data_IF_038099126573
#
_entry.id   IF_038099126573
#
_cell.length_a   1.000
_cell.length_b   1.000
_cell.length_c   1.000
_cell.angle_alpha   90.00
_cell.angle_beta   90.00
_cell.angle_gamma   90.00
#
_symmetry.space_group_name_H-M   'P 1'
#
loop_
_entity.id
_entity.type
_entity.pdbx_description
1 polymer ?
#
# COMPACT_ATOMS: atom_id res chain seq x y z
N UNK A 1 -1.35 23.92 -28.30
CA UNK A 1 -0.35 22.56 -28.24
C UNK A 1 -0.97 22.04 -27.07
N UNK A 2 -1.73 20.75 -27.60
CA UNK A 2 -2.33 20.13 -26.30
C UNK A 2 -1.16 19.52 -25.51
N UNK A 3 -0.68 19.83 -24.09
CA UNK A 3 0.09 19.78 -22.62
C UNK A 3 -0.04 17.85 -22.93
N UNK A 4 1.05 17.28 -23.69
CA UNK A 4 0.75 15.80 -23.36
C UNK A 4 1.08 15.68 -22.34
N UNK A 5 0.05 15.28 -21.05
CA UNK A 5 0.64 14.67 -20.07
C UNK A 5 0.81 13.48 -20.39
N UNK A 6 2.13 13.12 -19.37
CA UNK A 6 2.52 11.76 -19.47
C UNK A 6 2.03 11.08 -18.48
N UNK A 7 2.01 11.15 -17.10
CA UNK A 7 1.12 10.38 -16.07
C UNK A 7 0.37 11.73 -15.57
N UNK A 8 -0.66 10.52 -14.41
CA UNK A 8 -1.47 11.11 -13.78
C UNK A 8 -1.32 10.41 -12.55
N UNK A 9 -0.83 11.08 -11.55
CA UNK A 9 -0.50 11.02 -9.95
C UNK A 9 -1.80 10.87 -9.17
N UNK A 10 -2.63 9.46 -9.23
CA UNK A 10 -4.03 9.65 -8.22
C UNK A 10 -4.07 9.12 -6.77
N UNK A 11 -4.39 10.15 -6.03
CA UNK A 11 -4.21 9.83 -4.83
C UNK A 11 -5.45 9.79 -4.16
N UNK A 12 -5.83 8.53 -3.75
CA UNK A 12 -7.09 8.51 -2.94
C UNK A 12 -7.02 8.87 -1.30
N UNK A 13 -8.06 10.18 -1.03
CA UNK A 13 -7.98 10.62 0.19
C UNK A 13 -9.01 10.18 1.35
N UNK A 14 -8.96 10.37 2.71
CA UNK A 14 -10.33 9.74 3.54
C UNK A 14 -9.56 10.67 4.89
N UNK A 15 -9.52 11.34 5.51
CA UNK A 15 -9.13 11.43 6.79
C UNK A 15 -7.87 11.98 6.71
N UNK A 16 -6.73 12.72 5.78
CA UNK A 16 -5.43 13.32 5.49
C UNK A 16 -4.89 13.96 5.79
N UNK A 17 -5.35 14.95 6.83
CA UNK A 17 -4.84 15.94 7.12
C UNK A 17 -3.51 16.21 7.87
N UNK A 18 -2.62 14.89 8.26
CA UNK A 18 -1.89 14.56 8.99
C UNK A 18 -0.07 14.19 7.56
N UNK A 19 -1.18 13.69 7.19
CA UNK A 19 -0.27 13.44 5.87
C UNK A 19 0.04 14.56 4.88
N UNK A 20 -0.99 14.52 4.41
CA UNK A 20 -0.87 15.33 2.90
C UNK A 20 0.01 16.99 2.76
N UNK A 21 0.35 17.35 3.71
CA UNK A 21 1.25 18.38 3.68
C UNK A 21 2.83 17.87 2.98
N UNK A 22 3.43 16.97 3.75
CA UNK A 22 4.40 16.21 3.73
C UNK A 22 4.14 15.48 2.36
N UNK A 23 3.34 15.00 1.72
CA UNK A 23 2.80 14.30 0.27
C UNK A 23 3.07 15.14 -0.45
N UNK A 24 2.28 16.15 -0.61
CA UNK A 24 2.52 17.13 -1.91
C UNK A 24 3.82 18.11 -1.65
N UNK A 25 4.15 18.27 -0.90
CA UNK A 25 5.63 18.84 -0.58
C UNK A 25 6.47 17.83 -1.53
N UNK A 26 6.43 16.86 -1.21
CA UNK A 26 7.60 15.48 -2.13
C UNK A 26 7.37 15.58 -3.45
N UNK A 27 5.45 15.82 -4.02
CA UNK A 27 5.47 15.84 -4.91
C UNK A 27 5.00 16.83 -6.11
N UNK A 28 5.41 18.02 -5.25
CA UNK A 28 6.07 19.43 -5.88
C UNK A 28 7.49 19.50 -6.61
N UNK A 29 8.30 18.76 -5.56
CA UNK A 29 9.91 18.61 -5.26
C UNK A 29 9.97 17.78 -6.82
N UNK A 30 9.54 16.66 -7.49
CA UNK A 30 9.61 15.59 -8.51
C UNK A 30 10.45 16.81 -9.37
N UNK A 31 11.32 16.04 -9.90
CA UNK A 31 12.35 16.78 -11.12
C UNK A 31 12.29 15.52 -12.53
N UNK A 32 10.96 16.10 -13.08
CA UNK A 32 10.80 15.41 -14.60
C UNK A 32 11.28 15.89 -15.87
N UNK A 33 10.95 15.70 -16.55
CA UNK A 33 11.38 16.50 -17.80
C UNK A 33 9.99 15.85 -18.89
N UNK A 34 8.74 15.65 -18.21
CA UNK A 34 7.54 15.74 -18.94
C UNK A 34 6.78 16.06 -17.85
N UNK A 35 5.43 16.63 -18.57
CA UNK A 35 3.95 17.33 -18.05
C UNK A 35 3.45 16.10 -17.34
N UNK A 36 3.34 16.08 -15.49
CA UNK A 36 2.21 15.20 -14.77
C UNK A 36 0.85 16.02 -14.25
N UNK A 37 0.21 15.37 -14.18
CA UNK A 37 -1.26 16.04 -13.24
C UNK A 37 -0.83 15.42 -12.02
N UNK A 38 -2.13 15.93 -10.78
CA UNK A 38 -2.56 15.47 -9.67
C UNK A 38 -3.83 15.21 -9.88
N UNK A 39 -4.29 13.83 -9.41
CA UNK A 39 -5.74 13.53 -9.42
C UNK A 39 -5.87 13.41 -8.07
N UNK A 40 -6.62 14.14 -7.13
CA UNK A 40 -6.97 13.45 -5.70
C UNK A 40 -8.50 13.39 -6.03
N UNK A 41 -8.91 11.78 -5.02
CA UNK A 41 -10.61 12.09 -4.95
C UNK A 41 -10.83 11.70 -3.16
N UNK A 42 -11.20 12.89 -2.59
CA UNK A 42 -11.45 12.43 -1.35
C UNK A 42 -13.04 11.55 -0.91
N UNK A 43 -13.09 11.32 0.08
CA UNK A 43 -14.19 10.39 0.64
C UNK A 43 -14.84 11.01 1.26
N UNK A 44 -15.17 12.39 1.36
CA UNK A 44 -15.78 13.50 1.76
C UNK A 44 -15.29 13.26 3.40
N UNK A 45 -14.12 13.36 3.20
CA UNK A 45 -13.78 14.20 4.95
C UNK A 45 -14.00 15.36 5.30
N UNK A 46 -13.94 15.16 7.05
CA UNK A 46 -14.55 16.21 7.23
C UNK A 46 -13.33 17.24 8.48
N UNK A 47 -12.10 16.82 8.89
CA UNK A 47 -10.87 17.44 8.73
C UNK A 47 -10.57 18.73 8.25
N UNK A 48 -9.32 18.67 7.93
CA UNK A 48 -8.71 19.70 7.31
C UNK A 48 -8.30 19.35 6.12
N UNK A 49 -8.25 17.98 5.46
CA UNK A 49 -7.88 17.15 4.11
C UNK A 49 -8.68 18.37 3.08
N UNK A 50 -9.51 18.79 2.99
CA UNK A 50 -10.04 19.56 1.65
C UNK A 50 -9.41 21.09 1.97
N UNK A 51 -9.42 21.39 2.69
CA UNK A 51 -8.61 22.74 2.87
C UNK A 51 -6.67 22.40 2.20
N UNK A 52 -5.85 21.51 2.70
CA UNK A 52 -4.88 21.08 2.43
C UNK A 52 -4.82 20.90 1.11
N UNK A 53 -5.68 20.44 0.34
CA UNK A 53 -6.04 20.27 -0.97
C UNK A 53 -6.17 21.12 -1.89
N UNK A 54 -6.98 22.23 -1.56
CA UNK A 54 -7.46 23.43 -1.78
C UNK A 54 -6.05 24.01 -1.69
N UNK A 55 -5.17 24.35 -0.65
CA UNK A 55 -4.04 25.04 -0.79
C UNK A 55 -2.81 24.43 -1.56
N UNK A 56 -3.08 23.25 -1.74
CA UNK A 56 -1.90 23.26 -2.78
C UNK A 56 -1.76 22.86 -4.10
N UNK A 57 -3.40 22.86 -4.71
CA UNK A 57 -3.84 23.09 -5.86
C UNK A 57 -3.35 24.05 -7.05
N UNK A 58 -3.09 25.36 -6.36
CA UNK A 58 -2.83 26.14 -7.29
C UNK A 58 -0.97 26.49 -7.43
N UNK A 59 -0.58 25.42 -6.76
CA UNK A 59 1.18 25.22 -7.04
C UNK A 59 1.37 24.22 -7.98
N UNK A 60 0.88 23.27 -8.69
CA UNK A 60 1.08 22.57 -9.37
C UNK A 60 0.13 23.07 -10.57
N UNK A 61 0.96 22.78 -11.94
CA UNK A 61 -0.10 23.06 -13.24
C UNK A 61 -1.18 22.14 -13.60
N UNK A 62 -1.15 21.14 -13.65
CA UNK A 62 -2.35 20.53 -13.51
C UNK A 62 -2.68 19.61 -12.30
N UNK A 63 -3.94 20.04 -11.72
CA UNK A 63 -4.33 19.66 -10.68
C UNK A 63 -6.06 19.50 -10.55
N UNK A 64 -6.28 18.67 -10.08
CA UNK A 64 -8.18 17.39 -10.18
C UNK A 64 -8.10 17.07 -8.59
N UNK A 65 -9.49 18.15 -8.41
CA UNK A 65 -9.71 17.35 -7.18
C UNK A 65 -11.38 16.84 -7.43
N UNK A 66 -11.60 15.61 -7.06
CA UNK A 66 -13.43 15.05 -6.87
C UNK A 66 -13.92 14.78 -5.40
N UNK A 67 -14.64 14.89 -4.90
CA UNK A 67 -15.25 14.36 -3.31
C UNK A 67 -16.45 13.09 -4.36
N UNK A 68 -16.14 12.43 -3.45
CA UNK A 68 -16.97 11.16 -3.41
C UNK A 68 -18.00 11.25 -2.37
N UNK A 69 -18.78 10.33 -1.89
CA UNK A 69 -19.52 9.72 -0.68
C UNK A 69 -18.69 8.80 -0.35
N UNK A 70 -19.19 7.81 1.16
CA UNK A 70 -18.83 7.16 1.60
C UNK A 70 -19.09 5.62 0.80
N UNK A 71 -20.63 5.71 0.78
CA UNK A 71 -20.68 4.57 -0.08
C UNK A 71 -20.41 4.36 -1.85
N UNK A 72 -20.20 5.26 -2.28
CA UNK A 72 -19.45 5.36 -3.35
C UNK A 72 -18.10 4.94 -3.31
N UNK A 73 -17.25 5.10 -2.77
CA UNK A 73 -16.09 3.97 -2.50
C UNK A 73 -15.73 2.54 -2.21
N UNK A 74 -15.08 2.72 -3.22
CA UNK A 74 -14.14 1.00 -2.91
C UNK A 74 -13.16 0.95 -4.02
N UNK A 75 -11.87 0.18 -2.75
CA UNK A 75 -9.99 0.38 -3.43
C UNK A 75 -10.57 0.34 -4.98
N UNK A 76 -11.17 -0.75 -5.36
CA UNK A 76 -10.70 -1.32 -7.14
C UNK A 76 -11.62 -0.06 -7.72
N UNK A 77 -13.37 0.48 -7.44
CA UNK A 77 -14.10 1.37 -8.16
C UNK A 77 -13.21 2.42 -8.26
N UNK A 78 -12.70 2.83 -7.18
CA UNK A 78 -11.86 4.40 -7.57
C UNK A 78 -10.56 4.41 -8.17
N UNK A 79 -9.94 3.50 -7.73
CA UNK A 79 -8.72 3.34 -8.87
C UNK A 79 -9.07 3.36 -10.46
N UNK A 80 -10.13 2.24 -10.54
CA UNK A 80 -10.58 2.44 -12.07
C UNK A 80 -11.54 3.32 -12.18
N UNK A 81 -11.86 4.07 -11.37
CA UNK A 81 -12.40 5.62 -11.94
C UNK A 81 -11.23 6.31 -12.53
N UNK A 82 -10.03 6.51 -11.33
CA UNK A 82 -9.24 7.33 -11.78
C UNK A 82 -8.33 6.91 -13.49
N UNK A 83 -8.06 5.79 -13.22
CA UNK A 83 -7.79 5.36 -14.66
C UNK A 83 -8.50 5.86 -15.51
N UNK A 84 -10.01 6.13 -15.74
CA UNK A 84 -10.98 6.82 -16.42
C UNK A 84 -11.01 7.94 -17.02
N UNK A 85 -10.43 8.67 -15.48
CA UNK A 85 -10.63 10.16 -15.35
C UNK A 85 -9.19 10.48 -15.93
N UNK A 86 -7.59 10.07 -15.43
CA UNK A 86 -6.47 10.04 -16.25
C UNK A 86 -6.29 10.49 -17.31
N UNK A 87 -5.64 11.80 -17.39
CA UNK A 87 -4.65 12.60 -18.70
C UNK A 87 -3.73 11.87 -18.91
N UNK A 88 -2.85 11.63 -17.67
CA UNK A 88 -1.59 10.62 -18.38
C UNK A 88 -1.62 9.48 -19.54
N UNK A 89 -1.13 8.58 -19.81
CA UNK A 89 -0.74 7.89 -20.63
C UNK A 89 -0.55 6.72 -19.54
N UNK A 90 0.33 7.26 -18.38
CA UNK A 90 0.69 6.42 -17.35
C UNK A 90 -0.39 6.96 -16.16
N UNK A 91 -0.86 5.99 -14.81
CA UNK A 91 -1.42 6.36 -13.70
C UNK A 91 -0.40 5.60 -12.87
N UNK A 92 -0.41 6.72 -12.06
CA UNK A 92 0.79 6.10 -10.74
C UNK A 92 -0.30 6.60 -10.06
N UNK A 93 -0.37 5.26 -8.92
CA UNK A 93 -1.26 5.08 -7.60
C UNK A 93 -0.34 5.35 -6.81
N UNK A 94 -0.59 6.11 -5.60
CA UNK A 94 0.01 6.71 -4.61
C UNK A 94 -1.08 7.00 -3.03
N UNK A 95 -1.15 5.92 -2.16
CA UNK A 95 -1.62 6.28 -0.97
C UNK A 95 -1.50 7.22 0.06
N UNK A 96 -2.20 8.27 0.35
CA UNK A 96 -2.15 9.60 1.19
C UNK A 96 -1.19 9.46 2.28
N UNK A 97 -0.42 8.01 2.50
CA UNK A 97 0.25 8.43 3.94
C UNK A 97 1.71 7.62 3.18
N UNK A 98 1.62 7.48 1.97
CA UNK A 98 3.02 7.21 1.25
C UNK A 98 3.68 8.21 0.88
N UNK A 99 4.69 8.70 1.17
CA UNK A 99 5.82 9.94 0.84
C UNK A 99 7.06 9.65 -0.39
N UNK A 100 7.09 9.66 -1.33
CA UNK A 100 8.20 10.23 -2.06
C UNK A 100 9.46 10.12 -1.44
N UNK A 101 10.34 9.42 -1.69
CA UNK A 101 11.42 9.89 -1.23
C UNK A 101 13.05 10.35 -1.10
N UNK A 102 12.34 10.98 -2.67
CA UNK A 102 13.71 11.87 -3.09
C UNK A 102 13.02 12.39 -4.48
N UNK A 103 13.02 13.57 -4.92
CA UNK A 103 12.93 14.29 -6.18
C UNK A 103 12.54 13.72 -7.74
N UNK A 104 13.28 12.52 -7.50
CA UNK A 104 13.15 11.34 -9.05
C UNK A 104 12.69 10.52 -9.23
N UNK A 105 11.51 10.13 -8.24
CA UNK A 105 10.41 8.94 -7.61
C UNK A 105 9.89 8.83 -8.78
N UNK A 106 9.07 10.12 -9.32
CA UNK A 106 8.42 9.52 -10.21
C UNK A 106 8.81 9.58 -12.00
N UNK A 107 9.98 9.57 -11.90
CA UNK A 107 10.81 9.25 -13.04
C UNK A 107 11.52 7.67 -13.11
N UNK A 108 11.22 7.33 -12.04
CA UNK A 108 12.15 5.97 -11.47
C UNK A 108 10.91 5.16 -11.58
N UNK A 109 9.52 4.76 -11.48
CA UNK A 109 8.45 4.70 -11.03
C UNK A 109 7.85 4.25 -12.65
N UNK A 110 8.27 5.21 -13.78
CA UNK A 110 7.62 5.02 -15.19
C UNK A 110 8.53 4.40 -16.13
N UNK A 111 9.96 4.18 -15.52
CA UNK A 111 11.32 4.11 -16.35
C UNK A 111 10.83 2.92 -16.91
N UNK A 112 10.63 1.62 -16.26
CA UNK A 112 10.18 0.63 -16.54
C UNK A 112 9.47 0.17 -17.74
N UNK A 113 8.46 0.84 -18.02
CA UNK A 113 7.36 1.04 -19.05
C UNK A 113 7.73 1.60 -20.14
N UNK A 114 8.85 3.05 -20.13
CA UNK A 114 9.26 3.67 -21.05
C UNK A 114 10.48 2.38 -21.73
N UNK A 115 11.21 1.77 -21.55
CA UNK A 115 12.33 0.82 -21.96
C UNK A 115 11.87 -0.36 -22.01
N UNK A 116 10.62 -0.88 -21.46
CA UNK A 116 10.12 -2.61 -22.09
C UNK A 116 8.99 -2.63 -22.36
N UNK A 117 8.35 -2.13 -23.04
CA UNK A 117 6.88 -1.97 -24.21
C UNK A 117 6.21 -3.43 -23.40
N UNK A 118 6.51 -4.10 -22.77
CA UNK A 118 5.92 -5.65 -22.49
C UNK A 118 5.70 -5.37 -20.76
N UNK A 119 6.36 -4.54 -20.28
CA UNK A 119 6.01 -4.16 -18.90
C UNK A 119 4.60 -3.17 -18.94
N UNK A 120 3.08 -3.88 -18.64
CA UNK A 120 1.91 -2.88 -18.60
C UNK A 120 1.93 -2.26 -16.80
N UNK A 121 2.55 -2.65 -15.78
CA UNK A 121 2.56 -2.62 -14.40
C UNK A 121 4.14 -2.71 -13.49
N UNK A 122 3.50 -1.42 -12.93
CA UNK A 122 5.28 -1.71 -11.52
C UNK A 122 4.95 -1.26 -10.61
N UNK A 123 5.58 -1.50 -9.80
CA UNK A 123 5.80 -1.28 -8.51
C UNK A 123 6.88 -1.06 -7.64
N UNK A 124 6.67 0.41 -6.94
CA UNK A 124 7.53 0.91 -6.22
C UNK A 124 7.80 0.49 -5.12
N UNK A 125 9.03 0.66 -4.30
CA UNK A 125 9.73 -0.17 -3.09
C UNK A 125 9.11 1.13 -2.06
N UNK A 126 8.49 0.01 -1.04
CA UNK A 126 8.36 0.94 0.35
C UNK A 126 9.15 0.04 0.96
N UNK A 127 10.09 1.93 2.09
CA UNK A 127 10.81 2.18 2.95
C UNK A 127 9.72 2.46 4.03
N UNK A 128 10.18 1.56 5.44
CA UNK A 128 9.40 2.02 6.78
C UNK A 128 9.98 2.92 7.44
N UNK A 129 9.20 3.91 7.65
CA UNK A 129 9.62 5.50 8.65
C UNK A 129 10.91 4.96 9.58
N UNK A 130 11.74 5.48 9.87
CA UNK A 130 12.81 5.19 10.63
C UNK A 130 12.29 5.17 12.10
N UNK A 131 11.16 5.83 12.12
CA UNK A 131 10.61 5.83 14.05
C UNK A 131 9.37 4.97 13.50
N UNK A 132 9.10 4.14 12.91
CA UNK A 132 8.11 2.88 12.84
C UNK A 132 8.62 1.98 13.69
N UNK A 133 6.94 1.26 14.20
CA UNK A 133 6.77 -0.35 14.97
C UNK A 133 7.94 -1.04 14.12
N UNK A 134 8.80 -1.77 15.25
CA UNK A 134 9.90 -2.31 14.68
C UNK A 134 9.47 -4.03 13.91
N UNK A 135 8.12 -4.20 14.77
CA UNK A 135 7.46 -5.52 13.80
C UNK A 135 7.08 -5.08 12.00
N UNK A 136 6.53 -3.70 12.04
CA UNK A 136 6.14 -3.68 10.90
C UNK A 136 7.47 -3.50 9.97
N UNK A 137 8.97 -2.63 10.95
CA UNK A 137 9.64 -2.62 9.95
C UNK A 137 10.22 -3.69 9.43
N UNK A 138 10.47 -4.85 10.18
CA UNK A 138 11.18 -5.72 9.66
C UNK A 138 10.00 -6.56 8.86
N UNK A 139 9.11 -6.64 8.62
CA UNK A 139 7.45 -7.13 7.58
C UNK A 139 8.05 -6.60 6.66
N UNK A 140 7.80 -4.74 6.44
CA UNK A 140 8.34 -4.12 5.05
C UNK A 140 9.41 -4.17 4.74
N UNK A 141 10.83 -4.34 5.33
CA UNK A 141 11.93 -5.06 5.03
C UNK A 141 12.13 -6.19 4.15
N UNK A 142 11.41 -7.28 4.89
CA UNK A 142 10.96 -8.27 4.57
C UNK A 142 10.46 -8.42 2.86
N UNK A 143 9.55 -7.99 2.99
CA UNK A 143 9.11 -8.46 1.70
C UNK A 143 9.42 -7.52 0.75
N UNK A 144 10.00 -6.25 0.52
CA UNK A 144 10.55 -5.82 -0.43
C UNK A 144 12.08 -6.36 -0.97
N UNK A 145 12.40 -6.36 0.06
CA UNK A 145 13.77 -7.68 -0.51
C UNK A 145 13.57 -8.75 -0.85
N UNK A 146 12.60 -9.54 -1.58
CA UNK A 146 12.00 -10.65 -2.13
C UNK A 146 12.00 -10.16 -3.83
N UNK A 147 12.09 -9.16 -3.82
CA UNK A 147 11.39 -8.52 -5.52
C UNK A 147 13.13 -8.33 -6.02
N UNK A 148 14.11 -8.39 -5.15
CA UNK A 148 15.30 -7.77 -6.52
C UNK A 148 16.38 -7.07 -5.36
N UNK A 149 17.28 -6.68 -6.18
CA UNK A 149 18.32 -5.65 -5.42
C UNK A 149 17.73 -4.20 -5.56
N UNK A 150 18.48 -3.78 -4.79
CA UNK A 150 17.89 -2.01 -4.79
C UNK A 150 18.33 -1.41 -5.84
N UNK A 151 19.29 -1.75 -6.78
CA UNK A 151 20.22 -1.13 -7.79
C UNK A 151 19.93 -1.43 -9.07
N UNK A 152 18.89 -1.98 -9.31
CA UNK A 152 18.21 -2.61 -10.76
C UNK A 152 16.90 -2.89 -10.16
N UNK A 153 16.12 -2.84 -11.50
CA UNK A 153 14.74 -2.67 -11.86
C UNK A 153 14.76 -4.94 -11.60
N UNK A 154 13.26 -5.15 -11.20
CA UNK A 154 13.13 -6.68 -11.84
C UNK A 154 12.38 -6.97 -12.84
N UNK A 155 11.71 -7.90 -13.22
CA UNK A 155 10.81 -7.76 -14.24
C UNK A 155 10.28 -9.60 -14.23
N UNK A 156 9.24 -9.41 -13.69
CA UNK A 156 8.10 -10.87 -13.75
C UNK A 156 7.02 -11.36 -15.19
N UNK A 157 7.09 -11.82 -14.80
CA UNK A 157 5.90 -12.66 -16.14
C UNK A 157 5.51 -13.88 -16.05
N UNK A 158 4.32 -14.24 -16.20
CA UNK A 158 3.78 -15.62 -16.56
C UNK A 158 5.21 -16.42 -17.26
N UNK A 159 5.70 -17.76 -16.45
CA UNK A 159 6.39 -18.85 -17.11
C UNK A 159 6.19 -20.03 -16.65
N UNK A 160 6.62 -20.78 -17.67
CA UNK A 160 5.95 -22.89 -17.43
C UNK A 160 6.97 -22.87 -15.98
N UNK A 161 8.15 -22.56 -15.47
CA UNK A 161 8.89 -22.76 -14.26
C UNK A 161 8.08 -22.29 -12.93
N UNK A 162 6.75 -21.62 -13.20
CA UNK A 162 6.05 -21.47 -12.00
C UNK A 162 5.48 -23.05 -11.30
N UNK A 163 6.25 -23.17 -10.73
CA UNK A 163 6.06 -24.63 -10.12
C UNK A 163 5.42 -24.83 -8.47
N UNK A 164 5.05 -23.31 -7.88
CA UNK A 164 4.70 -23.50 -6.78
C UNK A 164 3.54 -22.05 -6.21
N UNK A 165 2.72 -22.55 -5.60
CA UNK A 165 2.33 -21.02 -5.36
C UNK A 165 2.74 -19.89 -4.81
N UNK A 166 4.04 -20.18 -4.04
CA UNK A 166 4.71 -19.20 -3.37
C UNK A 166 5.26 -18.78 -4.37
N UNK A 167 5.65 -19.43 -5.74
CA UNK A 167 6.69 -18.58 -6.45
C UNK A 167 5.71 -17.77 -7.30
N UNK A 168 4.50 -18.37 -7.48
CA UNK A 168 3.32 -17.66 -8.33
C UNK A 168 2.77 -16.12 -7.57
N UNK A 169 2.70 -16.34 -6.16
CA UNK A 169 2.21 -15.40 -5.17
C UNK A 169 3.51 -14.36 -5.25
N UNK A 170 4.55 -14.74 -5.33
CA UNK A 170 5.54 -13.57 -5.41
C UNK A 170 5.81 -13.01 -7.15
N UNK A 171 5.39 -13.61 -7.81
CA UNK A 171 5.17 -13.29 -9.25
C UNK A 171 3.98 -12.33 -9.34
N UNK A 172 3.02 -12.70 -8.70
CA UNK A 172 1.99 -11.60 -9.10
C UNK A 172 1.50 -10.69 -8.01
N UNK A 173 2.75 -10.70 -6.62
CA UNK A 173 2.56 -9.68 -5.94
C UNK A 173 2.59 -8.23 -6.63
N UNK A 174 1.18 -7.40 -6.07
CA UNK A 174 1.18 -6.00 -6.24
C UNK A 174 1.06 -5.12 -5.20
N UNK A 175 1.34 -3.95 -5.33
CA UNK A 175 0.95 -2.60 -4.21
C UNK A 175 0.72 -1.57 -4.45
N UNK A 176 -0.65 -1.23 -4.67
CA UNK A 176 -1.12 0.26 -4.76
C UNK A 176 -0.53 1.41 -3.59
N UNK A 177 -0.02 1.33 -2.78
CA UNK A 177 0.73 2.03 -1.97
C UNK A 177 1.77 2.91 -2.75
N UNK A 178 2.21 2.43 -4.18
CA UNK A 178 3.22 2.90 -4.86
C UNK A 178 3.40 2.16 -6.01
N UNK A 179 2.62 2.51 -7.10
CA UNK A 179 2.24 1.77 -8.23
C UNK A 179 2.19 2.47 -9.42
N UNK A 180 2.70 1.95 -10.49
CA UNK A 180 2.29 2.30 -11.60
C UNK A 180 1.55 1.58 -12.90
N UNK A 181 0.69 2.13 -13.64
CA UNK A 181 0.45 1.07 -14.75
C UNK A 181 0.27 1.62 -16.05
N UNK A 182 0.27 1.11 -17.08
CA UNK A 182 -0.65 1.78 -18.28
C UNK A 182 -1.97 1.46 -18.44
N UNK A 183 -2.26 3.17 -18.68
CA UNK A 183 -3.45 3.63 -19.09
C UNK A 183 -4.24 2.72 -19.81
N UNK A 184 -3.67 2.29 -20.72
CA UNK A 184 -4.32 1.66 -22.04
C UNK A 184 -4.81 0.15 -21.30
N UNK A 185 -4.04 -0.28 -20.61
CA UNK A 185 -4.24 -2.10 -20.38
C UNK A 185 -5.76 -1.36 -18.77
N UNK A 186 -5.42 -0.82 -18.13
CA UNK A 186 -6.09 -0.71 -17.45
C UNK A 186 -7.75 -0.39 -17.85
N UNK A 187 -7.54 0.53 -19.49
CA UNK A 187 -8.84 0.29 -19.75
C UNK A 187 -8.88 -0.36 -20.87
N UNK A 188 -8.34 -1.29 -21.54
CA UNK A 188 -8.48 -2.65 -22.06
C UNK A 188 -8.37 -3.92 -21.33
N UNK A 189 -7.69 -4.73 -21.52
CA UNK A 189 -7.56 -5.80 -21.01
C UNK A 189 -7.79 -6.51 -19.60
N UNK A 190 -7.16 -5.43 -18.69
CA UNK A 190 -7.22 -5.83 -17.20
C UNK A 190 -7.50 -4.37 -16.21
N UNK A 191 -8.49 -4.56 -16.44
CA UNK A 191 -9.20 -3.53 -15.20
C UNK A 191 -9.00 -3.39 -13.87
N UNK A 192 -9.46 -2.53 -12.77
CA UNK A 192 -9.23 -2.85 -11.99
C UNK A 192 -10.63 -3.48 -11.44
N UNK A 193 -10.94 -4.69 -10.52
CA UNK A 193 -12.13 -5.04 -10.30
C UNK A 193 -12.89 -4.58 -9.31
N UNK A 194 -13.94 -4.23 -9.23
CA UNK A 194 -14.73 -3.66 -8.26
C UNK A 194 -14.64 -4.72 -7.10
N UNK A 195 -13.89 -5.13 -5.90
CA UNK A 195 -13.37 -5.74 -4.67
C UNK A 195 -13.59 -4.72 -3.67
N UNK A 196 -14.19 -5.18 -2.38
CA UNK A 196 -13.55 -4.47 -1.01
C UNK A 196 -12.33 -4.72 -0.65
N UNK A 197 -11.17 -5.66 -1.03
CA UNK A 197 -10.47 -5.47 -0.58
C UNK A 197 -9.56 -6.23 -1.71
N UNK A 198 -7.95 -5.91 -1.17
CA UNK A 198 -6.78 -6.78 -2.30
C UNK A 198 -7.23 -6.94 -3.76
N UNK A 199 -7.72 -5.60 -3.92
CA UNK A 199 -7.82 -5.25 -5.58
C UNK A 199 -6.44 -4.95 -6.14
N UNK A 200 -5.68 -4.74 -5.57
CA UNK A 200 -3.80 -4.41 -6.32
C UNK A 200 -3.68 -6.09 -6.37
N UNK A 201 -4.21 -6.84 -5.34
CA UNK A 201 -3.25 -8.31 -5.50
C UNK A 201 -4.30 -8.83 -6.68
N UNK A 202 -5.02 -8.88 -6.83
CA UNK A 202 -5.90 -9.25 -8.08
C UNK A 202 -5.52 -8.69 -9.43
N UNK A 203 -5.27 -7.32 -9.56
CA UNK A 203 -4.88 -6.46 -10.20
C UNK A 203 -3.55 -7.37 -10.63
N UNK A 204 -2.28 -7.72 -10.46
CA UNK A 204 -1.38 -8.05 -10.37
C UNK A 204 -1.39 -9.33 -10.65
N UNK A 205 -2.02 -10.08 -10.15
CA UNK A 205 -2.50 -11.55 -10.97
C UNK A 205 -2.96 -11.76 -12.35
N UNK A 206 -4.11 -10.48 -12.65
CA UNK A 206 -5.11 -10.58 -13.90
C UNK A 206 -3.71 -10.25 -14.85
N UNK A 207 -2.24 -8.77 -14.50
CA UNK A 207 -1.77 -8.46 -15.45
C UNK A 207 -0.95 -9.80 -16.09
N UNK A 208 -0.35 -10.45 -14.86
CA UNK A 208 0.37 -11.06 -15.00
C UNK A 208 -0.43 -12.29 -16.20
N UNK A 209 -1.30 -12.81 -15.59
CA UNK A 209 -2.20 -14.05 -16.31
C UNK A 209 -2.71 -13.70 -18.24
N UNK A 210 -3.03 -12.30 -18.54
CA UNK A 210 -2.89 -11.90 -19.27
C UNK A 210 -1.50 -11.74 -20.29
N UNK A 211 -0.79 -12.22 -19.71
CA UNK A 211 0.28 -12.52 -20.82
C UNK A 211 1.65 -11.00 -20.54
N UNK A 212 1.14 -10.04 -19.63
CA UNK A 212 2.18 -8.87 -19.34
C UNK A 212 2.91 -8.81 -18.43
N UNK A 213 3.98 -8.26 -18.43
CA UNK A 213 4.81 -7.99 -17.50
C UNK A 213 5.01 -6.88 -16.23
N UNK A 214 5.23 -7.78 -15.22
CA UNK A 214 5.33 -6.37 -14.26
C UNK A 214 6.61 -6.47 -13.51
N UNK A 215 7.09 -4.82 -13.31
CA UNK A 215 8.26 -5.02 -12.98
C UNK A 215 8.21 -4.14 -11.43
N UNK A 216 9.13 -4.70 -10.30
CA UNK A 216 10.13 -4.09 -9.46
C UNK A 216 10.71 -2.80 -9.72
N UNK A 217 10.83 -1.28 -9.01
CA UNK A 217 11.76 -0.39 -9.47
C UNK A 217 11.99 0.02 -7.71
N UNK A 218 13.50 -0.48 -7.10
CA UNK A 218 13.58 -0.05 -6.14
C UNK A 218 14.10 1.32 -5.84
N UNK A 219 14.29 1.89 -7.11
CA UNK A 219 14.53 3.50 -6.76
C UNK A 219 13.24 4.46 -6.76
N UNK A 220 12.21 3.86 -7.20
CA UNK A 220 10.89 4.24 -6.98
C UNK A 220 10.24 4.51 -5.36
N UNK A 221 11.05 4.45 -4.40
CA UNK A 221 11.03 4.25 -2.68
C UNK A 221 10.33 5.44 -2.71
N UNK A 222 8.73 5.08 -1.28
CA UNK A 222 8.35 5.74 -0.47
C UNK A 222 8.97 5.52 0.65
N UNK A 223 8.59 6.54 1.65
CA UNK A 223 8.07 6.32 2.85
C UNK A 223 7.00 5.98 3.32
N UNK A 224 6.74 4.80 3.99
CA UNK A 224 4.99 4.31 4.16
C UNK A 224 5.28 3.84 5.62
N UNK A 225 4.58 3.68 6.56
CA UNK A 225 4.23 3.02 7.85
C UNK A 225 3.22 3.54 8.08
N UNK A 226 1.66 2.70 8.78
CA UNK A 226 1.10 2.59 9.18
C UNK A 226 1.21 3.07 10.86
N UNK A 227 0.95 4.11 11.58
CA UNK A 227 1.54 4.01 12.78
C UNK A 227 0.53 3.76 13.68
N UNK A 228 0.02 2.30 14.01
CA UNK A 228 -1.13 2.02 14.74
C UNK A 228 -0.76 1.89 16.13
N UNK A 229 -1.97 2.25 17.32
CA UNK A 229 -1.89 1.92 18.62
C UNK A 229 -1.79 0.46 18.94
N UNK A 230 -1.24 0.12 19.97
CA UNK A 230 -1.12 -1.46 20.74
C UNK A 230 -1.89 -1.81 20.91
N UNK A 231 -3.83 -1.02 21.45
CA UNK A 231 -5.13 -1.29 21.53
C UNK A 231 -5.38 -1.48 20.41
N UNK A 232 -5.55 -0.63 19.27
CA UNK A 232 -5.79 -1.12 17.80
C UNK A 232 -5.54 -2.19 16.77
N UNK A 233 -4.37 -2.24 16.82
CA UNK A 233 -3.39 -3.88 16.85
C UNK A 233 -3.99 -4.72 16.10
N UNK A 234 -4.95 -5.52 17.59
CA UNK A 234 -5.58 -7.10 16.73
C UNK A 234 -6.66 -6.53 16.28
N UNK A 235 -7.08 -5.65 16.39
CA UNK A 235 -8.48 -5.03 15.30
C UNK A 235 -7.83 -4.92 13.83
N UNK A 236 -6.86 -4.34 13.85
CA UNK A 236 -6.04 -3.60 12.22
C UNK A 236 -5.77 -5.25 11.69
N UNK A 237 -5.16 -6.39 12.30
CA UNK A 237 -4.69 -7.68 11.99
C UNK A 237 -5.84 -8.66 11.49
N UNK A 238 -7.10 -8.33 12.79
CA UNK A 238 -8.25 -8.89 11.89
C UNK A 238 -8.87 -8.83 10.60
N UNK A 239 -9.05 -7.69 10.46
CA UNK A 239 -9.68 -6.74 9.20
C UNK A 239 -8.86 -7.27 7.83
N UNK A 240 -7.06 -7.09 8.08
CA UNK A 240 -6.61 -7.66 7.01
C UNK A 240 -6.33 -9.14 6.67
N UNK A 241 -6.71 -10.01 7.64
CA UNK A 241 -6.97 -11.62 7.61
C UNK A 241 -8.20 -11.62 6.79
N UNK A 242 -9.57 -11.30 6.93
CA UNK A 242 -10.42 -11.32 7.32
C UNK A 242 -10.78 -10.82 5.42
N UNK A 243 -10.22 -9.77 5.04
CA UNK A 243 -9.73 -9.34 3.80
C UNK A 243 -9.24 -10.59 2.44
N UNK A 244 -8.18 -11.06 3.24
CA UNK A 244 -7.73 -11.64 2.61
C UNK A 244 -8.15 -13.24 1.82
N UNK A 245 -9.37 -13.53 3.22
CA UNK A 245 -10.06 -15.16 3.51
C UNK A 245 -10.97 -14.52 2.45
N UNK A 246 -11.74 -13.47 2.14
CA UNK A 246 -12.67 -13.16 1.38
C UNK A 246 -12.56 -13.10 0.34
N UNK A 247 -11.34 -12.85 -0.34
CA UNK A 247 -10.68 -13.41 -1.77
C UNK A 247 -10.47 -15.21 -2.06
N UNK A 248 -10.44 -15.58 -1.14
CA UNK A 248 -11.06 -17.09 -1.24
C UNK A 248 -9.22 -17.59 -0.69
N UNK A 249 -8.10 -16.82 -0.10
CA UNK A 249 -7.24 -17.67 0.26
C UNK A 249 -7.73 -18.27 1.70
N UNK A 250 -7.15 -19.57 1.78
CA UNK A 250 -7.26 -20.28 2.64
C UNK A 250 -5.99 -20.14 3.67
N UNK A 251 -6.34 -20.12 5.07
CA UNK A 251 -5.02 -20.26 5.86
C UNK A 251 -5.23 -21.04 7.31
N UNK A 252 -4.39 -21.69 7.42
CA UNK A 252 -4.30 -23.16 8.24
C UNK A 252 -4.40 -22.51 10.02
N UNK A 253 -5.10 -23.08 10.82
CA UNK A 253 -5.41 -22.44 12.03
C UNK A 253 -4.19 -22.34 12.65
N UNK A 254 -3.56 -21.26 13.41
CA UNK A 254 -2.75 -20.97 14.07
C UNK A 254 -2.62 -21.84 15.58
N UNK A 255 -1.74 -22.68 16.27
CA UNK A 255 -1.65 -23.25 17.41
C UNK A 255 -0.94 -22.30 18.30
N UNK A 256 -1.21 -22.31 20.07
CA UNK A 256 -0.99 -21.65 20.85
C UNK A 256 0.96 -21.63 20.62
N UNK A 257 1.67 -22.85 21.04
CA UNK A 257 2.78 -23.07 20.86
C UNK A 257 3.55 -21.98 19.46
N UNK A 258 2.63 -22.56 18.36
CA UNK A 258 3.17 -21.32 17.24
C UNK A 258 3.26 -19.67 17.74
N UNK A 259 2.06 -19.35 18.14
CA UNK A 259 2.12 -17.93 19.28
C UNK A 259 3.44 -17.63 19.86
N UNK A 260 3.64 -18.50 20.93
CA UNK A 260 4.78 -18.48 21.86
C UNK A 260 5.69 -18.41 21.16
N UNK A 261 6.38 -19.40 19.89
CA UNK A 261 7.19 -19.54 19.35
C UNK A 261 7.64 -17.90 18.86
N UNK A 262 6.89 -16.93 18.32
CA UNK A 262 6.87 -15.93 17.40
C UNK A 262 7.23 -14.94 18.54
N UNK A 263 6.46 -15.00 19.96
CA UNK A 263 6.81 -13.89 21.01
C UNK A 263 8.13 -14.58 21.18
N UNK A 264 8.48 -15.68 21.53
CA UNK A 264 10.14 -15.82 21.79
C UNK A 264 11.28 -15.07 21.04
N UNK A 265 11.16 -15.49 19.13
CA UNK A 265 11.41 -14.81 18.17
C UNK A 265 11.50 -13.20 18.10
N UNK A 266 10.63 -12.86 18.86
CA UNK A 266 10.61 -10.62 18.93
C UNK A 266 11.35 -10.39 19.84
N UNK A 267 11.40 -11.61 21.23
CA UNK A 267 12.47 -11.51 22.42
C UNK A 267 13.78 -11.57 22.02
N UNK A 268 14.07 -12.47 21.16
CA UNK A 268 15.58 -12.57 20.26
C UNK A 268 15.77 -12.37 19.54
N UNK A 269 15.35 -12.44 18.38
CA UNK A 269 15.73 -11.82 17.04
C UNK A 269 15.33 -10.36 16.73
N UNK A 270 13.76 -9.99 17.25
CA UNK A 270 13.25 -8.79 17.14
C UNK A 270 14.33 -7.74 18.07
N UNK A 271 14.49 -8.52 19.20
CA UNK A 271 15.61 -7.11 19.97
C UNK A 271 16.47 -7.17 19.70
N UNK A 272 17.51 -8.07 18.70
CA UNK A 272 18.53 -7.65 17.92
C UNK A 272 18.85 -6.55 16.99
N UNK A 273 17.45 -6.79 16.29
CA UNK A 273 16.75 -5.77 15.29
C UNK A 273 16.50 -5.04 15.57
N UNK A 274 16.16 -4.63 16.82
CA UNK A 274 16.07 -3.17 17.24
C UNK A 274 17.40 -2.07 17.83
N UNK A 275 18.23 -3.30 18.35
CA UNK A 275 19.69 -2.78 19.16
C UNK A 275 20.70 -2.40 18.33
N UNK A 276 20.11 -2.92 16.59
CA UNK A 276 21.12 -2.75 15.55
C UNK A 276 20.65 -1.41 14.44
N UNK A 277 19.16 -1.14 14.75
CA UNK A 277 18.68 -0.72 13.73
C UNK A 277 19.73 0.92 14.27
N UNK A 278 20.20 1.47 13.65
CA UNK A 278 20.71 3.01 13.92
C UNK A 278 20.17 4.38 13.78
N UNK A 279 18.57 4.47 13.38
CA UNK A 279 17.60 5.02 12.94
C UNK A 279 16.83 5.32 14.59
N UNK A 280 16.80 4.11 15.18
CA UNK A 280 16.37 4.36 16.23
C UNK A 280 17.41 5.07 17.42
N UNK A 281 16.82 5.94 18.63
CA UNK A 281 17.43 6.70 19.22
C UNK A 281 17.70 5.71 20.72
N UNK A 282 18.50 5.76 21.62
CA UNK A 282 18.67 4.56 22.57
C UNK A 282 17.58 5.10 23.61
N UNK A 283 16.44 5.67 23.75
CA UNK A 283 15.20 5.92 24.53
C UNK A 283 14.31 5.61 23.33
N UNK A 284 14.34 5.29 22.00
CA UNK A 284 12.87 4.57 21.61
C UNK A 284 13.94 2.78 21.69
N UNK A 285 15.18 2.71 21.54
CA UNK A 285 15.07 1.37 21.24
C UNK A 285 14.62 0.33 22.91
N UNK A 286 15.37 1.47 24.16
CA UNK A 286 14.19 0.48 25.51
C UNK A 286 13.05 0.68 25.41
N UNK A 287 12.93 1.52 25.16
CA UNK A 287 10.69 1.86 24.97
C UNK A 287 10.63 0.30 23.99
N UNK A 288 11.00 0.26 22.28
CA UNK A 288 10.38 -0.94 21.59
C UNK A 288 10.78 -2.28 22.22
N UNK A 289 12.36 -2.32 22.85
CA UNK A 289 12.63 -3.91 23.24
C UNK A 289 11.33 -4.31 24.46
N UNK A 290 10.43 -3.37 24.88
CA UNK A 290 9.89 -3.79 26.17
C UNK A 290 8.06 -4.11 25.31
N UNK A 291 8.00 -3.05 24.22
CA UNK A 291 6.77 -2.92 23.77
C UNK A 291 6.25 -3.57 22.63
N UNK A 292 7.48 -4.12 21.63
CA UNK A 292 7.41 -4.77 20.41
C UNK A 292 6.82 -6.10 20.48
N UNK A 293 7.22 -6.83 21.70
CA UNK A 293 6.37 -8.01 21.83
C UNK A 293 5.26 -8.01 22.25
N UNK A 294 4.82 -7.24 22.68
CA UNK A 294 3.10 -6.75 23.06
C UNK A 294 2.68 -6.83 22.01
N UNK A 295 2.93 -5.91 20.77
CA UNK A 295 2.24 -6.07 19.25
C UNK A 295 2.42 -7.56 18.75
N UNK A 296 3.42 -8.29 19.03
CA UNK A 296 3.24 -9.60 18.28
C UNK A 296 2.06 -10.16 18.81
N UNK A 297 2.36 -10.61 19.97
CA UNK A 297 1.08 -11.07 21.43
C UNK A 297 -0.32 -10.17 20.40
N UNK A 298 -0.31 -8.99 20.12
CA UNK A 298 -1.69 -8.32 19.65
C UNK A 298 -2.04 -8.87 18.21
N UNK A 299 -0.98 -8.80 17.51
CA UNK A 299 -1.34 -9.46 15.47
C UNK A 299 -1.40 -10.74 16.13
N UNK A 300 -1.12 -12.16 16.66
CA UNK A 300 -1.11 -12.86 16.69
C UNK A 300 -2.88 -13.60 16.98
N UNK A 301 -3.21 -12.73 18.17
CA UNK A 301 -4.67 -12.89 18.72
C UNK A 301 -5.47 -12.22 17.62
N UNK A 302 -5.26 -11.32 16.63
CA UNK A 302 -6.31 -10.65 15.65
C UNK A 302 -6.36 -11.61 14.42
N UNK A 303 -5.26 -12.44 13.94
CA UNK A 303 -5.22 -13.57 13.49
C UNK A 303 -5.85 -14.70 13.27
N UNK A 304 -5.64 -15.16 14.46
CA UNK A 304 -6.58 -16.17 15.33
C UNK A 304 -7.80 -16.36 15.21
N UNK A 305 -8.78 -14.79 15.53
CA UNK A 305 -9.70 -14.77 15.53
C UNK A 305 -10.21 -14.26 14.49
N UNK A 306 -9.75 -13.88 13.37
CA UNK A 306 -9.56 -13.80 12.01
C UNK A 306 -10.26 -15.27 11.16
N UNK A 307 -9.04 -15.95 11.73
CA UNK A 307 -9.06 -17.44 11.26
C UNK A 307 -10.21 -18.05 11.50
N UNK A 308 -10.80 -17.93 12.80
CA UNK A 308 -11.95 -18.08 13.47
C UNK A 308 -13.48 -17.63 13.39
N UNK A 309 -13.26 -16.73 12.33
CA UNK A 309 -14.63 -15.88 12.28
C UNK A 309 -15.45 -16.92 11.35
N UNK A 310 -16.67 -16.99 11.70
CA UNK A 310 -17.71 -17.16 9.98
C UNK A 310 -17.47 -15.61 8.83
N UNK A 311 -16.79 -15.93 8.10
CA UNK A 311 -17.50 -14.42 6.82
C UNK A 311 -19.22 -14.48 6.73
N UNK A 312 -19.75 -15.56 7.30
CA UNK A 312 -20.97 -14.87 6.69
C UNK A 312 -21.40 -14.06 7.67
N UNK A 313 -20.75 -13.97 8.60
CA UNK A 313 -21.50 -12.95 10.34
C UNK A 313 -21.12 -12.13 10.34
N UNK A 314 -21.75 -10.93 9.65
CA UNK A 314 -21.15 -9.58 9.30
C UNK A 314 -21.05 -8.96 10.71
N UNK A 315 -22.28 -9.33 11.52
CA UNK A 315 -22.27 -8.42 12.71
C UNK A 315 -21.04 -9.24 13.88
N UNK A 316 -20.25 -10.41 13.87
CA UNK A 316 -19.08 -11.11 14.21
C UNK A 316 -18.10 -10.52 14.07
N UNK A 317 -17.75 -10.09 12.48
CA UNK A 317 -16.62 -9.08 11.87
C UNK A 317 -17.34 -7.61 12.50
N UNK A 318 -17.85 -6.76 12.30
CA UNK A 318 -18.23 -5.57 12.16
C UNK A 318 -17.94 -5.22 14.16
N UNK A 319 -17.86 -6.04 15.20
CA UNK A 319 -17.72 -6.40 16.75
C UNK A 319 -15.89 -5.94 16.75
N UNK A 320 -15.22 -7.02 15.64
CA UNK A 320 -13.79 -6.98 16.02
C UNK A 320 -12.81 -6.26 14.95
N UNK A 321 -13.97 -5.28 14.23
CA UNK A 321 -12.93 -4.47 13.08
C UNK A 321 -12.77 -3.21 13.88
N UNK A 322 -11.25 -2.77 13.13
CA UNK A 322 -10.83 -1.36 13.52
C UNK A 322 -11.94 -0.56 12.50
N UNK A 323 -11.80 -0.55 11.40
CA UNK A 323 -13.05 0.11 10.35
C UNK A 323 -14.22 0.66 10.81
N UNK A 324 -14.85 -0.50 11.18
CA UNK A 324 -16.28 -1.00 11.62
C UNK A 324 -16.14 0.37 13.15
N UNK A 325 -15.20 0.42 14.01
CA UNK A 325 -15.10 1.39 15.20
C UNK A 325 -14.51 2.58 14.95
N UNK A 326 -13.42 2.85 13.90
CA UNK A 326 -13.34 3.92 13.26
C UNK A 326 -14.68 4.51 12.93
N UNK A 327 -15.39 4.41 12.05
CA UNK A 327 -16.73 4.79 11.03
C UNK A 327 -17.31 5.22 12.39
N UNK A 328 -17.56 4.13 13.42
CA UNK A 328 -18.46 4.68 14.61
C UNK A 328 -18.18 6.05 15.49
N UNK A 329 -16.86 6.08 15.50
CA UNK A 329 -16.31 7.39 16.11
C UNK A 329 -16.55 8.51 15.26
N UNK A 330 -16.69 8.87 13.83
CA UNK A 330 -16.95 9.33 12.94
C UNK A 330 -17.82 10.35 13.07
N UNK A 331 -18.94 9.15 13.18
CA UNK A 331 -20.34 9.23 13.07
C UNK A 331 -21.42 9.71 14.22
N UNK A 332 -20.12 9.87 15.13
CA UNK A 332 -20.70 10.10 17.17
C UNK A 332 -20.17 11.58 16.94
#
# INVERSE_FOLDING_TARGET
MTDNIKATVFIPTYYGEDNLDELFTALYKQKVDFEYEILVIDTSSKDRTPEIIRSWAPKFQHFRYETITKPEFSHGRVRQQAAKMAQGEYVVYLTQDATPAHDRWLYEIIQPMERIPQVAGVMGKQDPRPTALPLLKEEIIRTFAQFGPDFGTSVFYEDEFIDSQQVFDLVTFYSDVNSAARKSVLLGDVPYQDIPYAEDQKFGEDLVRHGYMKAYAPRANVWHTNEIKLRDYKKRMFDEIVGVRRVGKTMDPISIPFVIKQVVRALTLGSRFILRDGQYSWKRKLYWLVVNPLFVVEKWKGVRAAIAVDLKDEQAIANQSLESSEQQRHES
#
